data_IF_275793942359
#
_entry.id   IF_275793942359
#
_cell.length_a   1.000
_cell.length_b   1.000
_cell.length_c   1.000
_cell.angle_alpha   90.00
_cell.angle_beta   90.00
_cell.angle_gamma   90.00
#
_symmetry.space_group_name_H-M   'P 1'
#
loop_
_entity.id
_entity.type
_entity.pdbx_description
1 polymer ?
#
# COMPACT_ATOMS: atom_id res chain seq x y z
N UNK A 1 -3.74 -16.81 -10.12
CA UNK A 1 -3.30 -15.23 -9.92
C UNK A 1 -4.71 -14.44 -10.65
N UNK A 2 -5.17 -15.21 -11.77
CA UNK A 2 -6.28 -13.73 -12.89
C UNK A 2 -7.77 -14.10 -12.40
N UNK A 3 -7.87 -15.17 -11.60
CA UNK A 3 -9.54 -15.32 -10.90
C UNK A 3 -9.77 -13.86 -9.88
N UNK A 4 -8.38 -13.61 -8.95
CA UNK A 4 -8.70 -12.30 -8.86
C UNK A 4 -9.11 -10.81 -8.96
N UNK A 5 -9.17 -11.16 -10.36
CA UNK A 5 -9.23 -9.27 -11.10
C UNK A 5 -10.99 -10.06 -11.27
N UNK A 6 -11.42 -11.27 -11.24
CA UNK A 6 -12.87 -10.93 -11.77
C UNK A 6 -13.82 -10.41 -11.00
N UNK A 7 -13.68 -9.99 -10.00
CA UNK A 7 -14.82 -9.11 -8.66
C UNK A 7 -14.43 -7.98 -9.31
N UNK A 8 -13.14 -7.22 -9.41
CA UNK A 8 -12.82 -5.98 -10.00
C UNK A 8 -13.89 -5.58 -11.22
N UNK A 9 -13.35 -6.38 -12.34
CA UNK A 9 -14.65 -6.94 -14.14
C UNK A 9 -15.79 -6.78 -13.58
N UNK A 10 -16.40 -7.08 -12.75
CA UNK A 10 -17.95 -7.17 -12.36
C UNK A 10 -18.36 -6.41 -11.82
N UNK A 11 -17.56 -5.38 -11.14
CA UNK A 11 -17.79 -4.65 -10.38
C UNK A 11 -17.66 -3.35 -11.14
N UNK A 12 -17.32 -3.15 -12.57
CA UNK A 12 -16.74 -2.21 -13.56
C UNK A 12 -18.12 -2.44 -14.33
N UNK A 13 -18.27 -3.53 -14.76
CA UNK A 13 -19.39 -3.44 -15.23
C UNK A 13 -20.92 -3.79 -14.61
N UNK A 14 -20.83 -3.89 -13.89
CA UNK A 14 -22.37 -3.38 -12.66
C UNK A 14 -22.37 -1.99 -12.42
N UNK A 15 -21.12 -1.56 -12.42
CA UNK A 15 -21.34 0.49 -12.28
C UNK A 15 -21.68 0.76 -13.84
N UNK A 16 -21.43 0.28 -14.58
CA UNK A 16 -21.40 0.64 -15.97
C UNK A 16 -23.33 0.34 -16.37
N UNK A 17 -23.49 -0.61 -16.03
CA UNK A 17 -25.07 -1.69 -15.98
C UNK A 17 -25.91 -0.55 -15.66
N UNK A 18 -25.50 -0.20 -14.20
CA UNK A 18 -26.55 0.97 -13.33
C UNK A 18 -26.79 2.79 -13.89
N UNK A 19 -25.45 2.84 -14.48
CA UNK A 19 -24.99 3.98 -14.69
C UNK A 19 -25.97 3.91 -16.46
N UNK A 20 -25.73 2.91 -17.01
CA UNK A 20 -26.69 2.55 -18.37
C UNK A 20 -28.37 2.77 -18.35
N UNK A 21 -28.16 1.89 -16.88
CA UNK A 21 -30.06 1.69 -16.62
C UNK A 21 -31.03 3.02 -15.75
N UNK A 22 -30.18 3.92 -14.86
CA UNK A 22 -30.26 5.38 -14.93
C UNK A 22 -30.48 5.83 -16.01
N UNK A 23 -29.89 5.95 -17.06
CA UNK A 23 -29.52 6.60 -17.94
C UNK A 23 -30.66 6.60 -18.92
N UNK A 24 -30.98 5.12 -19.10
CA UNK A 24 -32.39 4.25 -19.83
C UNK A 24 -33.23 4.34 -19.09
N UNK A 25 -33.68 4.49 -18.12
CA UNK A 25 -35.26 4.90 -17.01
C UNK A 25 -35.16 6.26 -17.20
N UNK A 26 -34.57 6.67 -17.63
CA UNK A 26 -34.31 8.73 -17.48
C UNK A 26 -34.74 9.06 -19.12
N UNK A 27 -34.29 8.50 -19.75
CA UNK A 27 -34.90 8.22 -21.56
C UNK A 27 -35.88 8.07 -21.87
N UNK A 28 -36.71 6.52 -20.81
CA UNK A 28 -37.73 6.10 -21.08
C UNK A 28 -38.62 6.87 -20.67
N UNK A 29 -38.68 7.15 -19.42
CA UNK A 29 -39.98 7.90 -18.55
C UNK A 29 -39.83 9.74 -18.66
N UNK A 30 -39.32 10.03 -19.22
CA UNK A 30 -39.23 11.41 -19.69
C UNK A 30 -39.56 12.03 -20.64
N UNK A 31 -40.63 13.10 -20.20
CA UNK A 31 -41.59 13.63 -21.54
C UNK A 31 -41.00 14.59 -22.34
N UNK A 32 -40.71 13.64 -23.76
CA UNK A 32 -39.95 14.73 -24.42
C UNK A 32 -40.84 15.30 -25.44
N UNK A 33 -40.65 17.07 -24.69
CA UNK A 33 -41.44 18.08 -25.71
C UNK A 33 -39.93 18.78 -26.70
N UNK A 34 -39.28 18.47 -27.41
CA UNK A 34 -38.32 18.75 -28.11
C UNK A 34 -38.14 20.41 -29.14
N UNK A 35 -37.93 21.33 -29.01
CA UNK A 35 -38.49 22.87 -29.16
C UNK A 35 -37.20 23.53 -29.27
N UNK A 36 -36.93 23.96 -30.91
CA UNK A 36 -35.81 24.70 -30.93
C UNK A 36 -35.50 25.47 -30.19
N UNK A 37 -36.26 26.66 -29.53
CA UNK A 37 -35.75 27.31 -28.27
C UNK A 37 -34.97 26.37 -26.82
N UNK A 38 -35.60 25.37 -26.66
CA UNK A 38 -35.06 24.46 -25.58
C UNK A 38 -33.58 23.79 -26.24
N UNK A 39 -33.01 23.13 -27.66
CA UNK A 39 -31.93 22.97 -28.11
C UNK A 39 -31.29 24.03 -28.44
N UNK A 40 -31.78 25.45 -28.02
CA UNK A 40 -30.48 26.31 -28.31
C UNK A 40 -29.30 26.49 -27.39
N UNK A 41 -28.30 27.17 -27.58
CA UNK A 41 -27.44 27.27 -26.51
C UNK A 41 -27.97 28.62 -25.43
N UNK A 42 -27.55 28.37 -24.10
CA UNK A 42 -27.95 29.57 -22.98
C UNK A 42 -27.27 30.75 -23.01
N UNK A 43 -27.84 31.88 -23.35
CA UNK A 43 -27.30 33.14 -23.43
C UNK A 43 -27.89 34.27 -22.71
N UNK A 44 -28.29 33.95 -21.53
CA UNK A 44 -29.53 34.79 -20.68
C UNK A 44 -30.39 35.00 -21.51
N UNK A 45 -31.38 34.49 -22.05
CA UNK A 45 -32.47 34.93 -22.59
C UNK A 45 -32.42 35.99 -23.71
N UNK A 46 -31.07 36.09 -24.38
CA UNK A 46 -30.95 36.27 -25.88
C UNK A 46 -30.96 35.13 -27.07
N UNK A 47 -30.82 35.48 -28.08
CA UNK A 47 -30.38 34.68 -29.22
C UNK A 47 -28.61 34.62 -28.94
N UNK A 48 -28.43 33.26 -29.02
CA UNK A 48 -26.58 33.46 -28.76
C UNK A 48 -26.16 34.03 -30.02
N UNK A 49 -24.82 34.81 -29.05
CA UNK A 49 -24.30 35.79 -30.22
C UNK A 49 -22.89 34.98 -30.01
N UNK A 50 -21.92 35.01 -30.81
CA UNK A 50 -20.73 34.27 -31.12
C UNK A 50 -20.61 32.81 -31.18
N UNK A 51 -19.25 32.82 -32.00
CA UNK A 51 -19.58 31.31 -31.95
C UNK A 51 -18.47 30.73 -31.09
N UNK A 52 -18.13 29.26 -31.16
CA UNK A 52 -17.67 29.05 -29.30
C UNK A 52 -16.22 28.39 -29.58
N UNK A 53 -15.81 29.08 -30.77
CA UNK A 53 -14.09 28.60 -31.27
C UNK A 53 -13.57 29.61 -30.79
N UNK A 54 -13.63 29.72 -29.38
CA UNK A 54 -12.68 30.99 -28.74
C UNK A 54 -10.73 29.73 -28.65
N UNK A 55 -10.03 30.28 -28.48
CA UNK A 55 -8.43 29.71 -28.35
C UNK A 55 -8.47 29.76 -26.45
N UNK A 56 -8.74 28.71 -26.10
CA UNK A 56 -8.28 28.69 -24.38
C UNK A 56 -7.13 29.08 -24.18
N UNK A 57 -7.20 29.52 -23.08
CA UNK A 57 -5.80 30.26 -22.29
C UNK A 57 -4.57 28.83 -22.42
N UNK A 58 -3.57 29.16 -22.57
CA UNK A 58 -2.20 28.25 -22.38
C UNK A 58 -1.76 28.29 -21.03
N UNK A 59 -2.38 29.01 -20.00
CA UNK A 59 -2.64 28.75 -18.72
C UNK A 59 -3.20 26.78 -18.42
N UNK A 60 -4.23 26.63 -18.88
CA UNK A 60 -4.48 25.43 -18.97
C UNK A 60 -3.70 24.09 -19.45
N UNK A 61 -2.92 24.33 -20.47
CA UNK A 61 -2.24 23.52 -20.78
C UNK A 61 -1.18 23.29 -19.76
N UNK A 62 -0.17 24.28 -19.44
CA UNK A 62 0.58 24.38 -18.47
C UNK A 62 -0.12 23.53 -17.18
N UNK A 63 -0.77 23.91 -17.01
CA UNK A 63 -1.77 22.86 -15.92
C UNK A 63 -1.81 21.33 -16.11
N UNK A 64 -1.94 20.99 -17.41
CA UNK A 64 -1.84 19.55 -17.90
C UNK A 64 -0.62 19.15 -18.11
N UNK A 65 0.25 19.96 -18.38
CA UNK A 65 1.94 19.49 -18.62
C UNK A 65 2.53 19.09 -17.38
N UNK A 66 2.74 20.15 -16.24
CA UNK A 66 2.56 19.82 -15.02
C UNK A 66 2.20 19.13 -14.12
N UNK A 67 0.69 18.45 -14.74
CA UNK A 67 0.39 17.32 -14.07
C UNK A 67 0.40 16.24 -14.90
N UNK A 68 1.02 16.10 -15.67
CA UNK A 68 1.63 14.63 -16.44
C UNK A 68 3.18 14.65 -15.98
N UNK A 69 3.95 15.69 -15.80
CA UNK A 69 5.49 15.39 -15.37
C UNK A 69 5.26 15.01 -13.59
N UNK A 70 4.15 15.32 -13.18
CA UNK A 70 3.96 15.25 -11.76
C UNK A 70 3.27 14.10 -11.33
N UNK A 71 2.10 13.16 -12.47
CA UNK A 71 1.77 11.88 -12.51
C UNK A 71 2.86 10.98 -12.70
N UNK A 72 4.14 11.10 -13.39
CA UNK A 72 5.07 10.15 -14.03
C UNK A 72 6.09 10.49 -12.57
N UNK A 73 5.98 11.33 -11.76
CA UNK A 73 7.31 11.54 -10.76
C UNK A 73 6.71 10.23 -9.60
N UNK A 74 5.22 10.73 -9.70
CA UNK A 74 4.54 9.57 -8.48
C UNK A 74 4.76 7.69 -8.95
N UNK A 75 4.93 7.54 -10.41
CA UNK A 75 4.82 6.34 -10.72
C UNK A 75 6.58 6.18 -9.97
N UNK A 76 7.26 7.06 -10.28
CA UNK A 76 8.91 6.70 -10.23
C UNK A 76 9.27 6.62 -8.37
N UNK A 77 8.04 7.61 -7.56
CA UNK A 77 8.26 7.29 -6.53
C UNK A 77 7.58 6.26 -5.73
N UNK A 78 6.54 5.79 -6.38
CA UNK A 78 5.65 4.71 -6.06
C UNK A 78 6.19 3.26 -5.35
N UNK A 79 7.33 2.56 -6.39
CA UNK A 79 8.55 1.35 -5.76
C UNK A 79 9.19 1.90 -4.39
N UNK A 80 9.64 2.82 -4.43
CA UNK A 80 10.00 3.08 -3.08
C UNK A 80 9.08 3.20 -2.13
N UNK A 81 7.97 3.96 -1.99
CA UNK A 81 7.12 3.95 -0.85
C UNK A 81 6.42 2.41 -0.94
N UNK A 82 6.40 1.45 -1.49
CA UNK A 82 5.95 0.30 -1.08
C UNK A 82 6.80 -0.40 -0.06
N UNK A 83 8.11 -0.27 -0.85
CA UNK A 83 9.30 -1.11 -0.21
C UNK A 83 9.93 -0.58 1.44
N UNK A 84 9.38 0.66 1.71
CA UNK A 84 9.84 1.62 2.63
C UNK A 84 8.61 0.83 3.76
N UNK A 85 7.29 1.06 3.31
CA UNK A 85 6.20 0.56 3.96
C UNK A 85 6.09 -1.23 4.46
N UNK A 86 7.14 -1.82 4.22
CA UNK A 86 7.25 -3.25 4.76
C UNK A 86 7.81 -3.38 6.25
N UNK A 87 9.06 -2.59 6.38
CA UNK A 87 9.89 -2.64 7.49
C UNK A 87 9.41 -2.03 8.53
N UNK A 88 8.24 -2.13 8.86
CA UNK A 88 7.53 -0.79 10.52
C UNK A 88 6.50 -1.71 10.75
N UNK A 89 6.39 -2.58 10.09
CA UNK A 89 4.74 -3.08 10.72
C UNK A 89 5.26 -4.77 11.44
N UNK A 90 6.02 -4.80 12.05
CA UNK A 90 6.39 -6.20 12.70
C UNK A 90 6.54 -6.43 14.05
N UNK A 91 7.25 -4.89 14.55
CA UNK A 91 6.99 -5.30 15.79
C UNK A 91 6.33 -4.78 17.56
N UNK A 92 5.32 -3.71 16.71
CA UNK A 92 4.45 -2.99 17.71
C UNK A 92 3.28 -3.73 18.07
N UNK A 93 2.86 -4.93 17.62
CA UNK A 93 1.50 -5.54 18.66
C UNK A 93 2.74 -7.23 19.24
N UNK A 94 3.59 -7.15 19.11
CA UNK A 94 4.02 -8.77 19.51
C UNK A 94 5.22 -8.39 20.89
N UNK A 95 4.67 -6.85 21.32
CA UNK A 95 5.62 -6.59 22.81
C UNK A 95 4.25 -6.43 24.07
N UNK A 96 3.49 -7.11 23.89
CA UNK A 96 1.86 -7.17 24.93
C UNK A 96 1.28 -8.03 24.63
N UNK A 97 1.95 -9.53 25.40
CA UNK A 97 1.36 -10.60 25.46
C UNK A 97 2.42 -11.44 26.56
N UNK A 98 3.20 -11.31 27.32
CA UNK A 98 4.23 -11.68 28.07
C UNK A 98 3.69 -11.41 29.76
N UNK A 99 2.14 -11.66 29.48
CA UNK A 99 1.94 -11.64 30.51
C UNK A 99 2.05 -13.14 31.71
N UNK A 100 3.15 -13.27 31.99
CA UNK A 100 3.15 -14.47 32.64
C UNK A 100 2.94 -14.08 34.33
N UNK A 101 2.19 -14.42 35.21
CA UNK A 101 2.26 -13.89 36.27
C UNK A 101 3.68 -14.59 37.05
N UNK A 102 4.39 -13.74 37.67
CA UNK A 102 5.29 -14.25 38.68
C UNK A 102 4.98 -15.28 39.66
N UNK A 103 5.05 -16.45 40.01
CA UNK A 103 5.13 -17.41 40.72
C UNK A 103 5.52 -16.39 42.04
N UNK A 104 4.82 -16.41 42.88
CA UNK A 104 4.72 -15.67 44.39
C UNK A 104 5.01 -16.70 45.03
N UNK A 105 6.14 -17.25 45.45
CA UNK A 105 6.72 -17.92 46.33
C UNK A 105 6.40 -16.98 47.23
N UNK A 106 6.13 -18.16 48.51
CA UNK A 106 5.85 -18.02 50.19
C UNK A 106 4.80 -16.68 50.88
N UNK A 107 3.92 -17.74 51.12
CA UNK A 107 3.55 -17.50 52.24
C UNK A 107 2.38 -18.46 52.90
N UNK A 108 2.51 -19.56 54.07
CA UNK A 108 1.62 -19.99 55.26
C UNK A 108 0.80 -21.05 54.36
N UNK A 109 0.63 -22.59 54.95
CA UNK A 109 0.20 -23.38 55.58
C UNK A 109 0.49 -24.06 56.86
N UNK A 110 -0.13 -24.29 58.06
CA UNK A 110 -1.05 -25.38 58.27
C UNK A 110 -1.82 -25.25 58.76
N UNK A 111 -2.85 -26.69 59.89
CA UNK A 111 -1.80 -28.24 59.50
C UNK A 111 -3.12 -29.03 59.34
N UNK A 112 -2.78 -30.16 59.52
CA UNK A 112 -3.31 -31.72 60.19
C UNK A 112 -4.22 -32.22 58.80
N UNK A 113 -4.12 -33.14 58.92
CA UNK A 113 -3.70 -34.76 59.86
C UNK A 113 -3.06 -36.03 59.29
N UNK A 114 -2.16 -36.64 59.38
CA UNK A 114 -1.59 -37.44 59.87
C UNK A 114 -1.63 -39.31 59.94
N UNK A 115 -1.15 -39.69 59.98
CA UNK A 115 -1.08 -41.32 59.52
C UNK A 115 -1.00 -41.84 58.52
N UNK A 116 -0.54 -43.51 58.41
CA UNK A 116 0.12 -44.16 58.90
C UNK A 116 0.75 -45.14 58.34
N UNK A 117 1.78 -45.93 58.09
CA UNK A 117 2.43 -47.16 57.76
C UNK A 117 2.16 -48.07 56.59
N UNK A 118 2.47 -48.89 55.61
CA UNK A 118 3.66 -49.83 56.13
C UNK A 118 3.85 -50.84 54.58
N UNK A 119 4.83 -51.54 54.45
CA UNK A 119 5.05 -52.51 53.79
C UNK A 119 4.94 -52.08 51.99
N UNK A 120 5.18 -52.66 51.03
CA UNK A 120 5.94 -54.22 50.40
C UNK A 120 6.53 -53.59 49.55
N UNK A 121 8.27 -54.32 49.77
CA UNK A 121 8.73 -55.14 48.63
C UNK A 121 8.56 -55.19 47.14
N UNK A 122 9.05 -55.09 45.94
CA UNK A 122 9.24 -55.58 44.87
C UNK A 122 9.66 -54.69 44.19
N UNK A 123 11.10 -55.39 43.46
CA UNK A 123 11.66 -55.38 42.19
C UNK A 123 12.19 -54.30 41.43
N UNK A 124 13.70 -54.09 41.26
CA UNK A 124 14.44 -54.04 39.67
C UNK A 124 14.13 -52.44 39.12
N UNK A 125 14.76 -51.63 39.37
CA UNK A 125 16.09 -51.14 38.33
C UNK A 125 16.70 -49.98 38.65
N UNK A 126 18.21 -49.91 38.77
CA UNK A 126 19.33 -48.89 39.07
C UNK A 126 19.78 -48.60 37.20
N UNK A 127 20.39 -47.30 37.37
CA UNK A 127 20.34 -46.81 35.97
C UNK A 127 21.75 -46.96 35.57
N UNK A 128 22.58 -46.31 34.40
CA UNK A 128 23.32 -45.31 34.74
C UNK A 128 23.00 -44.12 33.51
N UNK A 129 23.33 -42.77 34.43
CA UNK A 129 24.33 -41.97 34.87
C UNK A 129 24.80 -41.16 33.43
N UNK A 130 24.89 -40.27 33.71
CA UNK A 130 25.42 -38.54 32.96
C UNK A 130 27.02 -38.80 32.47
N UNK A 131 27.69 -37.57 31.76
CA UNK A 131 27.55 -36.54 30.86
C UNK A 131 28.30 -36.54 29.25
N UNK A 132 29.43 -35.26 29.57
CA UNK A 132 28.73 -33.64 29.34
C UNK A 132 29.19 -33.35 27.48
N UNK A 133 28.70 -32.48 27.53
CA UNK A 133 29.05 -30.48 26.76
C UNK A 133 30.23 -31.21 25.46
N UNK A 134 30.24 -31.06 24.21
CA UNK A 134 31.24 -29.94 23.45
C UNK A 134 30.98 -29.79 21.72
N UNK A 135 30.88 -29.14 21.12
CA UNK A 135 31.06 -28.32 19.90
C UNK A 135 31.59 -29.27 18.73
N UNK A 136 30.95 -28.89 17.79
CA UNK A 136 31.77 -29.09 16.14
C UNK A 136 30.92 -28.37 15.50
N UNK A 137 31.28 -26.80 14.97
CA UNK A 137 30.33 -26.33 13.49
C UNK A 137 30.99 -27.24 12.53
N UNK A 138 29.88 -27.32 11.73
CA UNK A 138 29.78 -27.30 10.25
C UNK A 138 29.44 -26.93 9.14
N UNK A 139 29.61 -25.06 9.08
CA UNK A 139 29.59 -24.68 7.86
C UNK A 139 29.46 -25.38 6.32
N UNK A 140 28.95 -25.27 5.49
CA UNK A 140 28.63 -25.21 4.27
C UNK A 140 27.06 -25.22 3.69
N UNK A 141 26.89 -24.85 2.65
CA UNK A 141 27.02 -23.87 1.75
C UNK A 141 25.29 -23.07 1.36
N UNK A 142 25.59 -22.32 1.02
CA UNK A 142 23.91 -22.04 0.66
C UNK A 142 23.52 -22.58 -0.74
N UNK A 143 22.99 -23.25 -1.07
CA UNK A 143 22.76 -23.61 -2.32
C UNK A 143 21.77 -22.68 -3.24
N UNK A 144 22.29 -21.80 -4.34
CA UNK A 144 21.94 -21.05 -5.05
C UNK A 144 20.71 -21.99 -6.07
N UNK A 145 19.89 -21.99 -5.76
CA UNK A 145 18.64 -22.81 -6.71
C UNK A 145 18.27 -20.65 -7.34
N UNK A 146 18.58 -20.48 -7.84
CA UNK A 146 18.07 -19.71 -9.16
C UNK A 146 16.86 -20.17 -9.83
N UNK A 147 15.61 -19.93 -9.03
CA UNK A 147 14.61 -19.84 -9.64
C UNK A 147 13.69 -18.66 -9.40
N UNK A 148 13.34 -17.84 -11.10
CA UNK A 148 13.59 -16.38 -11.33
C UNK A 148 11.86 -15.98 -10.61
N UNK A 149 12.37 -15.78 -8.97
CA UNK A 149 11.53 -14.79 -7.75
C UNK A 149 11.86 -13.13 -8.57
N UNK A 150 10.81 -12.66 -9.30
CA UNK A 150 10.58 -11.00 -9.39
C UNK A 150 11.13 -10.63 -8.58
N UNK A 151 12.06 -9.66 -8.15
CA UNK A 151 12.32 -8.98 -7.06
C UNK A 151 11.61 -8.69 -6.31
N UNK A 152 10.49 -8.97 -5.24
CA UNK A 152 9.74 -8.34 -4.70
C UNK A 152 10.67 -7.31 -3.25
N UNK A 153 10.00 -6.36 -3.79
CA UNK A 153 10.37 -5.11 -3.19
C UNK A 153 11.87 -4.13 -3.67
N UNK A 154 12.63 -3.34 -3.00
CA UNK A 154 13.84 -2.42 -3.18
C UNK A 154 14.47 -3.68 -2.95
N UNK A 155 14.84 -4.68 -1.49
CA UNK A 155 16.08 -5.01 -1.38
C UNK A 155 16.13 -6.15 -2.63
N UNK A 156 14.79 -6.74 -2.76
CA UNK A 156 15.17 -7.45 -4.00
C UNK A 156 15.83 -7.27 -5.62
N UNK A 157 15.78 -5.33 -5.59
CA UNK A 157 15.89 -5.28 -6.67
C UNK A 157 17.46 -4.59 -6.57
N UNK A 158 17.44 -4.23 -5.61
CA UNK A 158 19.17 -3.64 -5.09
C UNK A 158 19.90 -5.31 -5.37
N UNK A 159 19.27 -6.16 -4.27
CA UNK A 159 20.13 -7.85 -4.82
C UNK A 159 20.24 -8.12 -6.30
N UNK A 160 19.28 -7.86 -6.95
CA UNK A 160 19.25 -8.36 -8.24
C UNK A 160 20.41 -7.52 -9.23
N UNK A 161 20.73 -6.37 -8.62
CA UNK A 161 21.82 -5.19 -9.30
C UNK A 161 21.08 -4.74 -9.73
N UNK A 162 19.77 -4.20 -10.14
CA UNK A 162 18.88 -3.47 -10.87
C UNK A 162 18.85 -2.19 -10.56
N UNK A 163 19.11 -1.83 -9.35
CA UNK A 163 19.28 -0.43 -8.63
C UNK A 163 20.39 -0.33 -7.57
N UNK A 164 21.14 0.60 -7.53
CA UNK A 164 22.26 0.88 -6.85
C UNK A 164 22.23 1.24 -5.34
N UNK A 165 21.30 1.94 -4.88
CA UNK A 165 20.15 2.16 -3.58
C UNK A 165 19.40 2.66 -3.28
N UNK A 166 18.92 2.39 -2.51
CA UNK A 166 17.39 2.90 -1.65
C UNK A 166 17.26 4.13 -1.60
N UNK A 167 18.22 4.52 -1.39
CA UNK A 167 18.72 6.33 -0.98
C UNK A 167 18.91 6.96 -2.17
N UNK A 168 19.12 6.50 -3.47
CA UNK A 168 19.20 7.41 -5.00
C UNK A 168 18.43 7.05 -5.35
N UNK A 169 17.12 6.38 -5.31
CA UNK A 169 15.78 6.40 -5.77
C UNK A 169 15.18 7.93 -5.15
N UNK A 170 15.17 7.33 -3.82
CA UNK A 170 14.45 8.89 -3.24
C UNK A 170 15.37 10.65 -3.59
N UNK A 171 16.31 10.29 -3.51
CA UNK A 171 17.03 11.50 -3.56
C UNK A 171 17.07 12.18 -5.60
N UNK A 172 16.67 10.91 -6.23
CA UNK A 172 16.64 11.68 -7.51
C UNK A 172 15.11 11.95 -7.31
N UNK A 173 14.04 11.26 -6.77
CA UNK A 173 12.74 12.34 -6.78
C UNK A 173 12.65 12.97 -5.90
N UNK A 174 13.60 13.65 -4.95
CA UNK A 174 13.78 15.14 -4.40
C UNK A 174 13.46 16.05 -5.09
N UNK A 175 15.45 15.48 -6.03
CA UNK A 175 16.13 16.54 -7.32
C UNK A 175 14.89 17.02 -8.56
N UNK A 176 13.93 15.76 -8.51
CA UNK A 176 13.26 16.25 -9.48
C UNK A 176 12.07 17.02 -8.91
N UNK A 177 11.24 16.72 -7.85
CA UNK A 177 10.65 17.62 -7.56
C UNK A 177 11.19 19.05 -7.08
N UNK A 178 12.16 18.92 -7.10
CA UNK A 178 12.66 20.39 -6.60
C UNK A 178 12.74 21.03 -8.11
N UNK A 179 13.22 20.46 -9.57
CA UNK A 179 13.47 21.20 -10.27
C UNK A 179 12.08 21.21 -11.09
N UNK A 180 10.85 20.39 -10.89
CA UNK A 180 9.80 20.98 -11.10
C UNK A 180 9.06 21.99 -10.29
N UNK A 181 9.16 22.24 -9.03
CA UNK A 181 9.14 23.40 -7.94
C UNK A 181 9.99 24.56 -8.38
N UNK A 182 10.79 24.37 -8.72
CA UNK A 182 11.55 25.74 -9.47
C UNK A 182 10.84 25.94 -10.54
N UNK A 183 10.86 25.11 -11.25
CA UNK A 183 9.84 25.82 -12.81
C UNK A 183 8.46 26.08 -12.91
N UNK A 184 7.91 25.83 -11.73
CA UNK A 184 6.49 25.99 -11.04
C UNK A 184 6.39 27.58 -10.60
N UNK A 185 7.13 27.86 -9.86
CA UNK A 185 7.65 28.77 -9.46
C UNK A 185 8.13 30.07 -10.31
N UNK A 186 8.93 29.42 -11.13
CA UNK A 186 9.29 30.99 -12.15
C UNK A 186 8.05 30.66 -12.97
N UNK A 187 7.45 29.66 -13.56
CA UNK A 187 6.19 30.48 -13.96
C UNK A 187 4.96 30.87 -13.16
N UNK A 188 4.85 30.97 -11.94
CA UNK A 188 4.25 31.89 -10.85
C UNK A 188 4.74 33.32 -10.70
N UNK A 189 6.36 33.41 -10.84
CA UNK A 189 6.89 34.40 -10.45
C UNK A 189 6.35 35.71 -11.90
N UNK A 190 6.68 34.63 -12.93
CA UNK A 190 6.43 35.18 -14.80
C UNK A 190 4.99 35.78 -14.71
N UNK A 191 4.11 35.57 -13.45
CA UNK A 191 2.42 35.59 -13.54
C UNK A 191 1.94 34.94 -14.68
N UNK A 192 2.42 34.06 -15.19
CA UNK A 192 1.44 33.68 -16.61
C UNK A 192 0.15 32.77 -16.11
N UNK A 193 0.52 32.37 -14.32
CA UNK A 193 -0.89 32.38 -13.95
C UNK A 193 -1.35 32.96 -13.16
N UNK A 194 -1.81 34.31 -13.49
CA UNK A 194 -2.71 35.38 -13.20
C UNK A 194 -3.86 35.52 -14.04
N UNK A 195 -4.88 34.39 -13.30
CA UNK A 195 -6.00 34.95 -13.76
C UNK A 195 -7.18 36.47 -14.05
N UNK A 196 -7.01 36.84 -14.83
CA UNK A 196 -7.80 37.94 -15.06
C UNK A 196 -9.10 37.67 -15.51
#
# INVERSE_FOLDING_TARGET
>A
MLPSFWPILLFFLFLLAVAGLLIGVGYVWNPRRPNPVKAMPYESGMDPFHDARRRLDVRFYLLAVAFLVFDVEVLLLYPWAVAVGSGRSGSLWLRQSDGTPRSAAGLETPPTDSQTGSEETGSIQKPPLRPPLAHSASAHLPSASGTGSVPVGIDGAVAAGMIESRTLVLAGALVFIGLLAVGYLYDWRKGILRWR
#
